data_IF_021403510784
#
_entry.id   IF_021403510784
#
_cell.length_a   1.000
_cell.length_b   1.000
_cell.length_c   1.000
_cell.angle_alpha   90.00
_cell.angle_beta   90.00
_cell.angle_gamma   90.00
#
_symmetry.space_group_name_H-M   'P 1'
#
loop_
_entity.id
_entity.type
_entity.pdbx_description
1 polymer ?
#
# COMPACT_ATOMS: atom_id res chain seq x y z
N UNK A 1 0.56 -78.91 -25.02
CA UNK A 1 1.11 -77.28 -24.44
C UNK A 1 1.32 -76.96 -24.78
N UNK A 2 1.90 -76.61 -26.71
CA UNK A 2 2.23 -75.03 -27.07
C UNK A 2 1.04 -74.40 -27.66
N UNK A 3 -0.34 -74.95 -27.70
CA UNK A 3 -1.19 -73.58 -28.24
C UNK A 3 -1.80 -73.22 -26.98
N UNK A 4 -1.40 -73.10 -25.23
CA UNK A 4 -1.96 -72.74 -24.10
C UNK A 4 -0.81 -71.52 -24.15
N UNK A 5 0.34 -71.72 -24.54
CA UNK A 5 1.56 -70.84 -24.37
C UNK A 5 1.30 -70.07 -25.54
N UNK A 6 0.55 -69.68 -26.32
CA UNK A 6 0.72 -68.82 -27.79
C UNK A 6 -0.66 -67.94 -27.25
N UNK A 7 -1.76 -68.24 -26.32
CA UNK A 7 -2.42 -67.88 -26.12
C UNK A 7 -2.66 -67.00 -25.02
N UNK A 8 -1.65 -67.11 -23.68
CA UNK A 8 -0.90 -66.29 -22.65
C UNK A 8 -0.40 -65.53 -23.26
N UNK A 9 0.75 -65.73 -24.32
CA UNK A 9 1.40 -64.42 -24.74
C UNK A 9 0.72 -63.66 -25.29
N UNK A 10 -0.08 -64.31 -26.00
CA UNK A 10 -1.26 -63.07 -26.34
C UNK A 10 -2.05 -62.43 -25.94
N UNK A 11 -2.48 -62.76 -24.75
CA UNK A 11 -3.56 -61.46 -23.88
C UNK A 11 -2.27 -61.09 -22.89
N UNK A 12 -0.99 -61.70 -22.73
CA UNK A 12 -0.09 -60.63 -22.01
C UNK A 12 0.40 -59.40 -22.88
N UNK A 13 0.49 -59.52 -24.61
CA UNK A 13 0.60 -58.38 -25.62
C UNK A 13 -0.07 -57.69 -25.56
N UNK A 14 -1.78 -58.25 -25.29
CA UNK A 14 -2.73 -57.10 -25.68
C UNK A 14 -3.07 -56.22 -24.17
N UNK A 15 -2.70 -56.73 -22.74
CA UNK A 15 -2.69 -55.97 -21.62
C UNK A 15 -1.63 -55.17 -21.58
N UNK A 16 -0.33 -55.32 -22.29
CA UNK A 16 1.01 -54.28 -22.41
C UNK A 16 0.35 -53.27 -23.09
N UNK A 17 -0.08 -53.71 -24.44
CA UNK A 17 -0.73 -52.40 -25.53
C UNK A 17 -1.75 -51.86 -25.07
N UNK A 18 -3.00 -52.02 -23.93
CA UNK A 18 -3.76 -51.52 -23.29
C UNK A 18 -3.52 -50.26 -22.38
N UNK A 19 -2.07 -51.05 -21.64
CA UNK A 19 -1.33 -50.09 -20.62
C UNK A 19 -0.73 -49.08 -21.29
N UNK A 20 0.37 -49.70 -22.46
CA UNK A 20 0.68 -48.53 -22.93
C UNK A 20 -0.05 -46.98 -23.54
N UNK A 21 -1.24 -47.83 -23.89
CA UNK A 21 -2.49 -46.61 -24.40
C UNK A 21 -2.83 -46.03 -23.57
N UNK A 22 -3.52 -46.33 -22.34
CA UNK A 22 -3.72 -45.53 -20.84
C UNK A 22 -2.37 -44.79 -20.63
N UNK A 23 -1.46 -45.36 -20.36
CA UNK A 23 -0.23 -44.37 -20.02
C UNK A 23 -0.01 -43.30 -21.01
N UNK A 24 -0.18 -43.22 -22.17
CA UNK A 24 0.11 -42.24 -23.41
C UNK A 24 -1.12 -41.30 -23.42
N UNK A 25 -2.22 -41.92 -23.36
CA UNK A 25 -3.27 -41.11 -22.72
C UNK A 25 -3.50 -40.11 -21.76
N UNK A 26 -2.84 -40.80 -20.54
CA UNK A 26 -2.31 -40.02 -19.51
C UNK A 26 -0.97 -38.56 -19.32
N UNK A 27 -0.05 -39.12 -20.25
CA UNK A 27 0.81 -38.26 -20.71
C UNK A 27 0.54 -36.91 -21.69
N UNK A 28 -0.56 -37.62 -22.52
CA UNK A 28 -1.59 -36.52 -23.41
C UNK A 28 -1.99 -35.56 -22.85
N UNK A 29 -3.29 -35.37 -21.19
CA UNK A 29 -3.79 -35.22 -20.49
C UNK A 29 -2.81 -33.63 -19.88
N UNK A 30 -1.82 -33.94 -19.57
CA UNK A 30 -0.97 -33.09 -19.13
C UNK A 30 -0.24 -31.86 -19.90
N UNK A 31 -0.86 -31.90 -21.80
CA UNK A 31 -0.26 -30.76 -22.21
C UNK A 31 -1.90 -29.78 -22.94
N UNK A 32 -2.44 -29.39 -22.41
CA UNK A 32 -3.91 -28.69 -22.29
C UNK A 32 -3.00 -27.08 -21.21
N UNK A 33 -2.63 -26.49 -21.83
CA UNK A 33 -2.30 -25.34 -21.35
C UNK A 33 -3.22 -24.97 -20.45
N UNK A 34 -2.47 -24.32 -18.95
CA UNK A 34 -3.83 -24.14 -18.20
C UNK A 34 -3.88 -23.21 -18.52
N UNK A 35 -5.53 -22.76 -18.39
CA UNK A 35 -6.20 -21.54 -18.76
C UNK A 35 -5.78 -20.27 -18.24
N UNK A 36 -5.27 -19.25 -18.79
CA UNK A 36 -4.90 -17.93 -18.58
C UNK A 36 -5.86 -17.50 -17.83
N UNK A 37 -5.91 -17.04 -16.53
CA UNK A 37 -6.85 -16.48 -15.82
C UNK A 37 -6.28 -14.83 -16.19
N UNK A 38 -7.06 -13.82 -16.66
CA UNK A 38 -6.89 -12.25 -16.86
C UNK A 38 -7.98 -11.29 -16.12
N UNK A 39 -7.28 -10.74 -15.19
CA UNK A 39 -7.41 -9.53 -14.00
C UNK A 39 -7.34 -8.06 -14.70
N UNK A 40 -8.25 -7.19 -14.54
CA UNK A 40 -7.44 -6.07 -14.47
C UNK A 40 -7.62 -5.14 -13.19
N UNK A 41 -6.47 -4.36 -12.80
CA UNK A 41 -6.18 -3.55 -11.52
C UNK A 41 -6.81 -2.51 -11.91
N UNK A 42 -7.48 -1.76 -11.37
CA UNK A 42 -7.84 0.04 -11.66
C UNK A 42 -6.78 0.38 -10.06
N UNK A 43 -6.22 1.66 -10.51
CA UNK A 43 -5.12 2.54 -9.57
C UNK A 43 -5.54 3.73 -9.17
N UNK A 44 -5.11 4.30 -7.82
CA UNK A 44 -5.71 5.75 -7.98
C UNK A 44 -4.48 6.60 -8.31
N UNK A 45 -3.67 6.19 -8.89
CA UNK A 45 -1.97 6.83 -9.14
C UNK A 45 -1.91 7.30 -11.10
N UNK A 46 -1.43 8.38 -11.53
CA UNK A 46 -1.29 8.44 -12.63
C UNK A 46 -0.26 7.90 -13.29
N UNK A 47 -0.22 7.92 -13.95
CA UNK A 47 1.27 6.86 -15.44
C UNK A 47 2.28 7.25 -14.75
N UNK A 48 2.66 8.34 -14.55
CA UNK A 48 4.03 9.01 -14.26
C UNK A 48 4.24 8.95 -12.81
N UNK A 49 3.52 8.32 -11.80
CA UNK A 49 3.80 8.30 -10.52
C UNK A 49 4.44 7.06 -10.10
N UNK A 50 5.29 6.82 -9.12
CA UNK A 50 6.77 5.43 -9.28
C UNK A 50 5.50 4.36 -8.38
N UNK A 51 4.35 4.53 -7.47
CA UNK A 51 3.08 4.10 -7.13
C UNK A 51 3.00 2.91 -7.56
N UNK A 52 2.64 3.78 -8.95
CA UNK A 52 2.14 3.22 -9.91
C UNK A 52 3.22 2.03 -10.30
N UNK A 53 4.21 2.26 -10.96
CA UNK A 53 5.00 1.92 -11.88
C UNK A 53 5.57 1.07 -10.68
N UNK A 54 6.33 1.44 -9.30
CA UNK A 54 6.93 0.46 -8.71
C UNK A 54 6.36 -0.71 -7.79
N UNK A 55 5.23 0.00 -7.85
CA UNK A 55 4.03 -0.75 -6.61
C UNK A 55 3.22 -1.66 -7.48
N UNK A 56 1.87 -0.89 -8.19
CA UNK A 56 1.28 -1.81 -8.76
C UNK A 56 1.38 -3.03 -10.01
N UNK A 57 2.18 -2.03 -11.28
CA UNK A 57 2.31 -2.64 -12.11
C UNK A 57 3.84 -3.57 -11.83
N UNK A 58 4.49 -2.97 -10.83
CA UNK A 58 5.56 -4.99 -10.67
C UNK A 58 4.56 -5.91 -9.31
N UNK A 59 3.51 -5.48 -9.15
CA UNK A 59 3.09 -6.54 -8.66
C UNK A 59 2.42 -7.50 -9.51
N UNK A 60 1.82 -6.88 -10.40
CA UNK A 60 1.27 -7.18 -12.46
C UNK A 60 2.32 -8.32 -12.73
N UNK A 61 2.97 -7.67 -12.82
CA UNK A 61 4.34 -8.42 -13.42
C UNK A 61 5.18 -9.96 -12.20
N UNK A 62 5.12 -9.66 -11.36
CA UNK A 62 5.66 -10.91 -10.13
C UNK A 62 4.84 -11.75 -10.20
N UNK A 63 3.20 -11.31 -10.69
CA UNK A 63 2.10 -12.47 -10.52
C UNK A 63 2.38 -13.21 -11.88
N UNK A 64 2.78 -12.30 -12.67
CA UNK A 64 2.57 -12.83 -13.95
C UNK A 64 3.80 -14.16 -14.14
N UNK A 65 5.12 -13.71 -13.49
CA UNK A 65 6.21 -14.23 -13.79
C UNK A 65 5.76 -15.68 -12.66
N UNK A 66 5.81 -15.44 -11.35
CA UNK A 66 5.74 -16.52 -10.74
C UNK A 66 4.60 -17.78 -10.94
N UNK A 67 3.66 -16.91 -11.54
CA UNK A 67 2.06 -17.93 -11.77
C UNK A 67 2.70 -18.66 -13.41
N UNK A 68 4.15 -18.04 -13.83
CA UNK A 68 4.33 -18.59 -15.28
C UNK A 68 3.07 -18.93 -16.33
N UNK A 69 2.73 -17.12 -16.41
CA UNK A 69 1.24 -16.51 -17.45
C UNK A 69 -0.43 -17.15 -17.08
N UNK A 70 -0.28 -18.04 -16.27
CA UNK A 70 -1.48 -18.60 -15.57
C UNK A 70 -2.54 -17.46 -15.06
N UNK A 71 -2.10 -16.56 -14.50
CA UNK A 71 -2.79 -15.09 -13.79
C UNK A 71 -1.63 -14.01 -14.45
N UNK A 72 -2.77 -13.41 -15.35
CA UNK A 72 -2.03 -12.00 -15.80
C UNK A 72 -2.96 -10.95 -15.52
N UNK A 73 -2.51 -10.14 -14.91
CA UNK A 73 -3.11 -8.87 -14.69
C UNK A 73 -2.51 -7.46 -15.31
N UNK A 74 -3.25 -6.71 -15.71
CA UNK A 74 -3.29 -5.34 -16.59
C UNK A 74 -3.66 -4.82 -15.38
N UNK A 75 -2.56 -3.39 -15.32
CA UNK A 75 -3.01 -2.58 -14.21
C UNK A 75 -3.10 -0.93 -15.37
N UNK A 76 -4.40 -0.58 -14.65
CA UNK A 76 -4.67 0.81 -15.54
C UNK A 76 -4.77 2.02 -14.74
N UNK A 77 -4.16 2.87 -15.03
CA UNK A 77 -4.12 4.24 -14.43
C UNK A 77 -5.32 5.16 -13.98
N UNK A 78 -5.31 5.96 -13.16
CA UNK A 78 -6.10 7.02 -12.59
C UNK A 78 -7.40 7.29 -13.91
N UNK A 79 -8.56 7.65 -13.91
CA UNK A 79 -9.10 8.02 -15.06
C UNK A 79 -9.18 7.11 -16.10
N UNK A 80 -8.44 6.04 -15.91
CA UNK A 80 -8.81 5.02 -17.85
C UNK A 80 -10.19 4.47 -17.34
N UNK A 81 -9.98 3.73 -15.86
CA UNK A 81 -11.24 2.75 -15.52
C UNK A 81 -12.42 3.54 -14.46
N UNK A 82 -11.67 4.26 -13.15
CA UNK A 82 -12.01 5.24 -12.18
C UNK A 82 -11.31 6.40 -12.31
N UNK A 83 -11.71 7.21 -11.12
CA UNK A 83 -11.25 8.00 -10.92
C UNK A 83 -10.19 7.42 -9.74
N UNK A 84 -9.47 8.34 -9.24
CA UNK A 84 -8.45 7.85 -7.92
C UNK A 84 -9.59 7.41 -6.50
N UNK A 85 -10.43 8.29 -6.42
CA UNK A 85 -11.56 7.87 -4.84
C UNK A 85 -12.14 6.27 -5.51
N UNK A 86 -12.34 6.39 -6.69
CA UNK A 86 -13.43 5.32 -7.05
C UNK A 86 -12.79 4.14 -7.31
N UNK A 87 -11.49 3.42 -6.97
CA UNK A 87 -10.68 2.21 -6.95
C UNK A 87 -11.40 1.27 -5.93
N UNK A 88 -11.98 1.61 -4.46
CA UNK A 88 -12.42 0.50 -3.79
C UNK A 88 -13.86 0.35 -4.42
N UNK A 89 -14.79 0.83 -4.71
CA UNK A 89 -16.13 0.75 -5.19
C UNK A 89 -16.08 -0.21 -6.27
N UNK A 90 -15.53 0.60 -6.94
CA UNK A 90 -15.37 -0.56 -8.10
C UNK A 90 -15.12 -2.00 -7.72
N UNK A 91 -13.94 -2.37 -7.20
CA UNK A 91 -13.27 -3.51 -7.02
C UNK A 91 -14.41 -4.03 -6.09
N UNK A 92 -14.80 -3.56 -5.00
CA UNK A 92 -15.95 -4.12 -3.92
C UNK A 92 -17.10 -4.35 -4.93
N UNK A 93 -17.76 -3.79 -5.85
CA UNK A 93 -19.42 -3.56 -6.49
C UNK A 93 -18.66 -5.11 -7.59
N UNK A 94 -17.25 -5.62 -7.56
CA UNK A 94 -16.69 -6.54 -8.77
C UNK A 94 -17.11 -6.02 -10.19
N UNK A 95 -16.84 -4.66 -10.83
CA UNK A 95 -16.74 -4.08 -11.90
C UNK A 95 -15.27 -4.32 -11.89
N UNK A 96 -14.04 -4.49 -11.02
CA UNK A 96 -12.79 -5.08 -11.88
C UNK A 96 -12.35 -6.12 -10.79
N UNK A 97 -11.89 -6.90 -11.47
CA UNK A 97 -11.65 -7.99 -10.73
C UNK A 97 -10.32 -7.76 -8.93
N UNK A 98 -9.76 -6.84 -9.09
CA UNK A 98 -8.74 -5.96 -8.23
C UNK A 98 -8.36 -4.48 -8.29
N UNK A 99 -7.59 -3.68 -7.38
CA UNK A 99 -7.44 -2.40 -7.11
C UNK A 99 -5.93 -2.26 -6.40
N UNK A 100 -5.34 -1.04 -6.78
CA UNK A 100 -4.30 -0.19 -6.72
C UNK A 100 -4.20 1.07 -5.94
N UNK A 101 -4.21 1.06 -4.44
CA UNK A 101 -4.69 2.38 -3.64
C UNK A 101 -4.45 3.04 -2.33
N UNK A 102 -4.99 3.44 -1.82
CA UNK A 102 -4.68 3.96 -0.43
C UNK A 102 -5.37 3.89 0.43
N UNK A 103 -5.46 2.97 1.86
CA UNK A 103 -6.61 3.26 2.50
C UNK A 103 -6.93 3.80 3.11
N UNK A 104 -6.54 5.02 3.59
CA UNK A 104 -7.15 6.38 3.64
C UNK A 104 -8.15 7.06 3.10
N UNK A 105 -8.47 6.50 1.64
CA UNK A 105 -8.89 7.65 1.09
C UNK A 105 -10.52 7.14 1.14
N UNK A 106 -10.58 5.89 1.99
CA UNK A 106 -11.70 5.04 2.26
C UNK A 106 -12.36 5.76 3.86
N UNK A 107 -11.32 6.48 4.62
CA UNK A 107 -11.96 6.61 5.94
C UNK A 107 -13.31 7.24 6.13
N UNK A 108 -14.48 7.82 4.94
CA UNK A 108 -15.38 8.46 4.61
C UNK A 108 -16.34 7.31 4.96
N UNK A 109 -15.98 5.69 4.39
CA UNK A 109 -16.69 4.36 4.59
C UNK A 109 -16.78 3.86 5.72
N UNK A 110 -15.83 4.28 6.72
CA UNK A 110 -15.70 3.51 7.99
C UNK A 110 -14.36 4.13 8.56
N UNK A 111 -14.39 4.96 9.45
CA UNK A 111 -12.69 5.68 10.26
C UNK A 111 -11.69 4.67 10.27
N UNK A 112 -11.95 3.26 10.44
CA UNK A 112 -10.85 2.48 10.42
C UNK A 112 -9.68 1.90 10.02
N UNK A 113 -10.81 2.28 8.60
CA UNK A 113 -9.42 2.16 7.24
C UNK A 113 -8.16 3.36 7.19
N UNK A 114 -8.25 4.33 8.18
CA UNK A 114 -7.15 5.17 8.29
C UNK A 114 -6.31 4.18 9.43
N UNK A 115 -6.32 3.40 10.45
CA UNK A 115 -5.58 2.30 11.17
C UNK A 115 -5.03 1.34 10.10
N UNK A 116 -4.94 1.60 8.78
CA UNK A 116 -3.98 0.41 7.61
C UNK A 116 -3.74 1.41 6.68
N UNK A 117 -3.58 2.49 6.78
CA UNK A 117 -2.99 3.62 5.67
C UNK A 117 -1.23 3.97 6.70
N UNK A 118 -2.14 5.10 7.49
CA UNK A 118 -1.22 6.20 8.88
C UNK A 118 -1.78 6.68 9.00
N UNK A 119 -1.28 6.99 10.46
CA UNK A 119 -1.73 7.63 11.63
C UNK A 119 -0.72 8.55 11.97
N UNK A 120 -0.80 10.06 12.14
CA UNK A 120 0.48 10.92 12.72
C UNK A 120 1.31 10.08 13.97
N UNK A 121 2.14 10.29 13.70
CA UNK A 121 3.36 9.83 14.65
C UNK A 121 3.23 8.31 15.45
N UNK A 122 2.59 7.51 14.48
CA UNK A 122 2.19 6.08 14.98
C UNK A 122 3.18 5.00 14.20
N UNK A 123 3.55 3.91 13.56
CA UNK A 123 4.36 3.35 13.28
C UNK A 123 4.63 3.77 11.84
N UNK A 124 6.15 3.17 12.20
CA UNK A 124 7.61 3.14 11.07
C UNK A 124 7.14 1.88 10.52
N UNK A 125 8.09 1.48 9.03
CA UNK A 125 7.91 0.52 7.98
C UNK A 125 8.42 -0.50 9.11
N UNK A 126 9.30 -0.51 9.25
CA UNK A 126 9.61 -2.18 10.31
C UNK A 126 8.30 -2.14 11.47
N UNK A 127 7.80 -1.67 11.96
CA UNK A 127 6.74 -1.48 13.41
C UNK A 127 5.31 -2.02 12.04
N UNK A 128 5.09 -1.84 10.63
CA UNK A 128 4.02 -2.29 9.72
C UNK A 128 4.45 -3.77 9.62
N UNK A 129 5.48 -4.10 9.11
CA UNK A 129 6.12 -5.56 8.70
C UNK A 129 5.57 -6.46 10.09
N UNK A 130 6.13 -6.16 11.42
CA UNK A 130 6.17 -6.49 12.58
C UNK A 130 4.41 -6.80 12.92
N UNK A 131 3.79 -5.81 12.79
CA UNK A 131 2.82 -5.94 13.43
C UNK A 131 1.45 -7.12 12.35
N UNK A 132 1.40 -6.90 10.79
CA UNK A 132 0.92 -7.06 10.02
C UNK A 132 0.74 -9.05 10.22
N UNK A 133 2.06 -9.45 10.21
CA UNK A 133 2.79 -10.58 9.65
C UNK A 133 3.39 -11.32 11.27
N UNK A 134 3.53 -10.57 12.17
CA UNK A 134 4.09 -11.43 14.01
C UNK A 134 2.58 -11.71 14.80
N UNK A 135 2.80 -11.87 15.72
CA UNK A 135 2.30 -12.72 17.05
C UNK A 135 0.95 -11.91 17.03
N UNK A 136 0.93 -10.13 16.39
CA UNK A 136 0.19 -9.41 16.38
C UNK A 136 -0.98 -9.88 15.54
N UNK A 137 -0.94 -10.35 14.54
CA UNK A 137 -1.90 -10.98 13.49
C UNK A 137 -2.36 -9.24 12.94
N UNK A 138 -2.24 -8.52 12.36
CA UNK A 138 -2.84 -7.23 11.87
C UNK A 138 -3.76 -7.37 10.55
N UNK A 139 -3.21 -8.29 9.95
CA UNK A 139 -3.52 -8.80 8.77
C UNK A 139 -4.63 -9.19 8.48
N UNK A 140 -5.41 -10.15 10.11
CA UNK A 140 -6.77 -10.89 9.94
C UNK A 140 -7.67 -9.27 10.45
N UNK A 141 -7.06 -8.41 11.10
CA UNK A 141 -7.75 -6.94 11.20
C UNK A 141 -8.41 -6.04 10.34
N UNK A 142 -7.45 -6.29 9.02
CA UNK A 142 -7.09 -5.70 7.86
C UNK A 142 -8.06 -6.45 7.18
N UNK A 143 -8.05 -7.59 7.27
CA UNK A 143 -8.74 -8.65 6.05
C UNK A 143 -10.74 -8.76 7.03
N UNK A 144 -10.78 -8.80 8.20
CA UNK A 144 -11.93 -8.55 8.61
C UNK A 144 -12.76 -7.04 8.34
N UNK A 145 -11.93 -5.77 8.27
CA UNK A 145 -12.69 -4.46 7.98
C UNK A 145 -13.29 -4.84 6.39
N UNK A 146 -12.33 -5.14 5.65
CA UNK A 146 -12.30 -5.08 4.31
C UNK A 146 -13.42 -6.37 3.60
N UNK A 147 -13.63 -7.32 4.13
CA UNK A 147 -14.24 -8.28 4.09
C UNK A 147 -16.15 -7.68 4.15
N UNK A 148 -15.96 -6.68 5.11
CA UNK A 148 -17.83 -6.16 4.96
C UNK A 148 -18.18 -5.28 3.86
N UNK A 149 -17.13 -5.36 2.80
CA UNK A 149 -17.34 -4.73 1.34
C UNK A 149 -17.07 -5.28 0.29
N UNK A 150 -16.79 -6.75 0.77
CA UNK A 150 -16.61 -8.10 -0.13
C UNK A 150 -15.39 -7.55 -1.09
N UNK A 151 -14.28 -7.41 -0.49
CA UNK A 151 -12.98 -7.25 -0.82
C UNK A 151 -11.52 -7.42 0.21
N UNK A 152 -10.87 -8.58 -0.67
CA UNK A 152 -9.57 -8.55 0.19
C UNK A 152 -8.21 -7.88 -0.06
N UNK A 153 -7.96 -7.75 0.97
CA UNK A 153 -6.37 -6.32 1.36
C UNK A 153 -5.31 -7.15 0.91
N UNK A 154 -4.33 -6.93 0.81
CA UNK A 154 -3.02 -7.05 0.64
C UNK A 154 -1.88 -6.02 0.53
N UNK A 155 -0.83 -5.99 1.00
CA UNK A 155 0.45 -4.92 1.09
C UNK A 155 0.75 -4.88 -0.89
N UNK A 156 0.25 -3.36 -1.07
CA UNK A 156 0.40 -2.85 -2.47
C UNK A 156 1.96 -2.35 -2.09
N UNK A 157 1.96 -1.67 -1.36
CA UNK A 157 3.34 -0.84 -1.31
C UNK A 157 3.60 -0.44 0.24
N UNK A 158 4.81 -0.22 0.40
CA UNK A 158 5.28 0.34 1.85
C UNK A 158 6.21 1.22 1.53
N UNK A 159 6.18 2.77 2.28
CA UNK A 159 7.00 3.15 2.42
C UNK A 159 7.67 3.95 3.94
N UNK A 160 8.80 4.89 3.75
CA UNK A 160 9.10 5.43 5.16
C UNK A 160 8.39 7.10 4.75
N UNK A 161 8.79 7.59 6.14
CA UNK A 161 8.48 8.91 5.98
C UNK A 161 8.29 9.68 4.49
N UNK A 162 7.21 10.35 4.68
CA UNK A 162 6.79 11.68 3.33
C UNK A 162 7.58 12.67 3.52
N UNK A 163 7.94 13.39 2.51
CA UNK A 163 8.68 14.63 2.41
C UNK A 163 8.31 15.72 3.14
N UNK A 164 7.34 15.65 3.98
CA UNK A 164 6.43 16.74 4.70
C UNK A 164 6.01 17.84 4.14
N UNK A 165 5.46 18.51 4.12
CA UNK A 165 4.59 19.63 3.83
C UNK A 165 5.39 20.92 2.98
N UNK A 166 4.97 21.09 1.64
CA UNK A 166 5.10 21.45 0.94
C UNK A 166 3.94 23.07 0.85
N UNK A 167 5.05 24.41 0.85
CA UNK A 167 3.94 24.88 0.88
C UNK A 167 4.87 26.94 0.58
N UNK A 168 3.54 27.74 0.41
CA UNK A 168 4.16 28.45 0.02
C UNK A 168 4.52 29.51 0.93
N UNK A 169 5.06 29.35 2.13
CA UNK A 169 5.46 29.97 3.07
C UNK A 169 6.09 28.58 3.75
N UNK A 170 7.04 29.51 4.82
CA UNK A 170 8.03 28.47 5.70
C UNK A 170 6.78 28.62 6.92
N UNK A 171 6.75 27.17 7.41
CA UNK A 171 5.93 26.58 8.64
C UNK A 171 7.08 26.12 9.62
N UNK A 172 7.64 27.01 11.00
CA UNK A 172 8.56 26.82 12.20
C UNK A 172 7.84 26.04 12.74
N UNK A 173 6.62 26.61 13.19
CA UNK A 173 6.01 26.34 14.31
C UNK A 173 4.53 25.54 13.92
N UNK A 174 3.54 24.93 15.02
CA UNK A 174 1.98 24.81 14.57
C UNK A 174 1.45 25.94 14.42
N UNK A 175 1.90 26.97 14.79
CA UNK A 175 0.91 27.93 14.92
C UNK A 175 1.23 28.68 13.66
N UNK A 176 1.83 28.09 12.55
CA UNK A 176 2.19 28.61 11.11
C UNK A 176 0.82 27.99 10.41
N UNK A 177 0.29 26.46 10.68
CA UNK A 177 -0.70 26.58 10.04
C UNK A 177 -2.04 27.32 10.27
N UNK A 178 -2.10 28.10 11.07
CA UNK A 178 -3.69 28.25 11.59
C UNK A 178 -3.57 29.46 10.33
N UNK A 179 -5.25 29.39 9.33
CA UNK A 179 -5.52 29.59 8.34
C UNK A 179 -5.05 29.33 6.90
N UNK A 180 -4.08 28.04 6.94
CA UNK A 180 -3.66 27.93 5.86
C UNK A 180 -4.55 27.11 5.07
N UNK A 181 -4.60 26.95 3.88
CA UNK A 181 -5.85 25.90 3.39
C UNK A 181 -4.36 24.48 2.62
N UNK A 182 -4.59 23.56 3.29
CA UNK A 182 -3.60 22.53 3.01
C UNK A 182 -4.24 21.41 2.71
N UNK A 183 -3.93 20.49 0.93
CA UNK A 183 -3.85 19.50 0.51
C UNK A 183 -3.45 18.36 1.79
N UNK A 184 -3.61 17.60 2.40
CA UNK A 184 -3.88 16.07 3.19
C UNK A 184 -5.29 15.44 3.17
N UNK A 185 -4.84 13.99 3.11
CA UNK A 185 -5.86 13.46 3.21
C UNK A 185 -5.92 12.61 4.55
N UNK A 186 -7.08 11.49 5.24
CA UNK A 186 -6.79 11.16 6.10
C UNK A 186 -7.03 11.65 7.63
N UNK A 187 -6.22 11.10 8.70
CA UNK A 187 -6.15 11.62 10.21
C UNK A 187 -5.49 13.11 9.94
N UNK A 188 -4.35 13.02 9.17
CA UNK A 188 -3.65 14.30 9.59
C UNK A 188 -4.88 15.69 8.52
N UNK A 189 -5.80 15.43 8.02
CA UNK A 189 -6.60 16.52 8.06
C UNK A 189 -7.39 16.86 9.24
N UNK A 190 -7.83 15.86 10.32
CA UNK A 190 -8.22 16.21 11.19
C UNK A 190 -7.45 16.95 12.36
N UNK A 191 -5.81 16.72 12.34
CA UNK A 191 -5.05 17.10 13.19
C UNK A 191 -4.94 18.62 12.46
N UNK A 192 -5.01 18.75 11.42
CA UNK A 192 -4.74 20.29 10.86
C UNK A 192 -5.93 21.29 11.69
N UNK A 193 -7.49 20.30 10.87
CA UNK A 193 -8.46 21.22 11.32
C UNK A 193 -8.01 21.84 12.63
N UNK A 194 -7.71 21.07 13.64
CA UNK A 194 -6.97 21.33 15.15
C UNK A 194 -6.14 22.76 15.93
N UNK A 195 -5.50 22.61 14.40
CA UNK A 195 -3.98 23.48 14.28
C UNK A 195 -4.63 24.47 13.33
N UNK A 196 -6.38 24.81 13.24
CA UNK A 196 -6.56 25.72 12.79
C UNK A 196 -6.60 26.01 11.30
N UNK A 197 -5.84 25.38 10.99
CA UNK A 197 -5.59 24.66 9.17
C UNK A 197 -7.11 24.36 8.46
N UNK A 198 -7.47 24.91 6.97
CA UNK A 198 -8.42 24.42 6.44
C UNK A 198 -7.97 23.54 5.44
N UNK A 199 -8.25 21.79 6.06
CA UNK A 199 -7.57 20.74 5.09
C UNK A 199 -8.64 20.66 3.98
N UNK A 200 -8.06 20.54 2.59
CA UNK A 200 -8.77 20.29 1.29
C UNK A 200 -8.12 19.10 0.71
N UNK A 201 -9.16 18.01 0.06
CA UNK A 201 -9.41 17.38 -0.25
C UNK A 201 -9.01 17.12 -1.44
N UNK A 202 -7.78 16.94 -2.12
CA UNK A 202 -7.28 16.72 -3.83
C UNK A 202 -6.87 15.37 -4.37
N UNK A 203 -7.09 14.72 -5.14
CA UNK A 203 -6.44 13.88 -5.89
C UNK A 203 -5.10 14.41 -6.52
N UNK A 204 -3.85 13.41 -6.77
CA UNK A 204 -2.63 13.88 -7.01
C UNK A 204 -2.58 14.64 -8.27
N UNK A 205 -3.48 14.43 -9.33
CA UNK A 205 -3.30 15.17 -10.61
C UNK A 205 -4.09 16.50 -10.62
N UNK A 206 -4.73 16.80 -9.57
CA UNK A 206 -5.21 18.44 -9.37
C UNK A 206 -4.43 19.44 -8.62
N UNK A 207 -3.45 18.98 -7.89
CA UNK A 207 -2.31 19.57 -6.59
C UNK A 207 -2.08 20.90 -7.26
N UNK A 208 -1.14 20.00 -8.71
CA UNK A 208 -0.40 21.61 -9.19
C UNK A 208 -1.48 22.31 -9.74
N UNK A 209 -2.48 22.55 -10.11
CA UNK A 209 -3.54 23.05 -10.92
C UNK A 209 -4.03 23.62 -9.77
N UNK A 210 -4.60 23.60 -8.39
CA UNK A 210 -4.59 24.35 -7.28
C UNK A 210 -3.97 25.06 -6.47
N UNK A 211 -2.75 24.64 -6.59
CA UNK A 211 -1.76 25.69 -5.68
C UNK A 211 -1.50 26.90 -6.68
N UNK A 212 -1.63 26.69 -8.13
CA UNK A 212 -1.38 27.99 -9.22
C UNK A 212 -2.66 28.82 -8.84
N UNK A 213 -3.82 28.12 -8.94
CA UNK A 213 -4.85 28.67 -9.07
C UNK A 213 -4.69 29.70 -6.93
N UNK A 214 -3.82 28.96 -6.39
CA UNK A 214 -4.28 29.90 -4.97
C UNK A 214 -5.57 29.22 -4.45
N UNK A 215 -5.91 28.15 -4.83
CA UNK A 215 -7.00 27.51 -4.14
C UNK A 215 -6.39 26.79 -2.51
N UNK A 216 -5.07 26.38 -2.65
CA UNK A 216 -4.69 25.73 -1.68
C UNK A 216 -3.64 26.22 -1.57
N UNK A 217 -3.03 26.43 -0.21
CA UNK A 217 -1.50 27.03 0.14
C UNK A 217 -0.33 26.20 0.14
N UNK A 218 -0.41 25.07 0.20
CA UNK A 218 0.33 23.90 0.34
C UNK A 218 -0.11 22.53 0.08
N UNK A 219 0.75 21.41 0.31
CA UNK A 219 0.42 20.51 0.02
C UNK A 219 1.46 18.89 0.73
N UNK A 220 0.78 18.12 0.82
CA UNK A 220 1.75 16.98 1.30
C UNK A 220 1.73 15.57 0.31
N UNK A 221 2.28 14.79 0.34
CA UNK A 221 1.83 13.81 -0.85
C UNK A 221 2.92 12.36 -0.79
N UNK A 222 3.88 12.24 -0.73
CA UNK A 222 4.42 11.62 -0.65
C UNK A 222 6.20 11.48 -0.48
N UNK A 223 7.34 10.37 -0.82
CA UNK A 223 8.49 10.11 -0.16
C UNK A 223 8.92 11.25 -1.34
N UNK A 224 10.69 12.00 -1.35
CA UNK A 224 11.37 12.72 -1.98
C UNK A 224 11.45 12.00 -3.32
N UNK A 225 11.31 10.91 -3.88
CA UNK A 225 11.41 10.27 -5.14
C UNK A 225 10.09 10.45 -5.69
N UNK A 226 8.95 10.28 -4.86
CA UNK A 226 7.73 9.89 -5.49
C UNK A 226 7.45 11.60 -5.77
N UNK A 227 7.51 12.29 -5.10
CA UNK A 227 7.41 13.78 -5.37
C UNK A 227 8.11 14.62 -6.13
N UNK A 228 9.35 14.13 -6.23
CA UNK A 228 10.32 14.87 -7.29
C UNK A 228 9.65 14.00 -9.09
N UNK A 229 9.57 12.76 -9.05
CA UNK A 229 8.83 12.15 -10.12
C UNK A 229 7.35 13.10 -10.49
N UNK A 230 7.14 13.62 -9.67
CA UNK A 230 5.54 14.44 -10.02
C UNK A 230 5.93 15.42 -10.47
N UNK A 231 6.69 16.19 -10.24
CA UNK A 231 6.99 17.25 -10.51
C UNK A 231 6.88 18.28 -9.46
N UNK A 232 6.81 18.05 -7.75
CA UNK A 232 6.68 18.60 -6.98
C UNK A 232 8.08 19.43 -6.58
N UNK A 233 8.48 20.37 -6.53
CA UNK A 233 9.88 20.62 -6.74
C UNK A 233 9.43 22.19 -6.39
N UNK A 234 10.73 23.18 -6.21
CA UNK A 234 10.82 24.36 -5.68
C UNK A 234 10.35 25.65 -6.72
N UNK A 235 10.01 25.16 -7.98
CA UNK A 235 9.42 25.84 -8.71
C UNK A 235 7.66 25.91 -8.20
N UNK A 236 7.15 24.92 -7.70
CA UNK A 236 5.75 24.81 -7.14
C UNK A 236 5.53 25.45 -5.77
N UNK A 237 6.38 24.58 -4.89
CA UNK A 237 6.74 25.41 -3.75
C UNK A 237 7.75 25.31 -2.74
N UNK A 238 8.12 26.26 -2.87
CA UNK A 238 9.95 26.17 -2.81
C UNK A 238 10.28 26.23 -0.89
N UNK A 239 9.00 25.67 0.28
CA UNK A 239 9.53 25.19 1.60
C UNK A 239 9.03 24.12 1.61
N UNK A 240 9.62 23.20 2.25
CA UNK A 240 8.90 22.08 2.40
C UNK A 240 9.04 21.73 4.26
N UNK A 241 8.33 21.77 5.57
CA UNK A 241 8.56 21.43 6.65
C UNK A 241 8.73 19.83 6.53
N UNK A 242 9.41 20.05 7.39
CA UNK A 242 9.80 18.45 8.55
C UNK A 242 9.12 18.43 9.82
N UNK A 243 9.42 16.85 10.58
CA UNK A 243 9.57 15.64 10.10
C UNK A 243 7.88 15.65 9.27
N UNK A 244 7.33 14.77 8.64
CA UNK A 244 6.55 14.31 7.83
C UNK A 244 5.59 13.65 9.41
N UNK A 245 5.19 14.28 10.19
CA UNK A 245 4.51 13.72 11.29
C UNK A 245 3.13 12.85 10.49
N UNK A 246 2.35 13.88 9.78
CA UNK A 246 1.25 13.19 9.30
C UNK A 246 1.72 11.60 8.90
N UNK A 247 2.52 11.37 7.93
CA UNK A 247 2.69 9.83 7.64
C UNK A 247 4.01 9.59 7.90
N UNK A 248 4.43 8.86 8.82
CA UNK A 248 5.91 8.83 9.36
C UNK A 248 5.91 7.24 8.45
N UNK A 249 5.04 6.43 7.99
CA UNK A 249 5.11 5.38 6.86
C UNK A 249 4.21 5.19 6.25
N UNK A 250 3.69 5.20 5.56
CA UNK A 250 2.39 4.49 4.50
C UNK A 250 2.56 2.73 4.03
N UNK A 251 1.09 2.55 4.27
CA UNK A 251 0.98 1.28 3.55
C UNK A 251 -0.08 1.76 2.74
N UNK A 252 -0.03 1.38 1.33
CA UNK A 252 -0.77 0.94 0.61
C UNK A 252 -1.25 -0.45 0.14
N UNK A 253 -2.69 -0.37 -0.71
CA UNK A 253 -3.12 -1.67 -0.46
C UNK A 253 -3.36 -2.33 -1.44
N UNK A 254 -3.36 -3.38 -1.88
CA UNK A 254 -3.79 -4.05 -3.38
C UNK A 254 -4.93 -4.35 -2.69
N UNK A 255 -6.21 -4.34 -3.29
CA UNK A 255 -7.22 -4.73 -3.41
C UNK A 255 -7.67 -6.57 -4.33
N UNK A 256 -8.02 -6.93 -3.98
CA UNK A 256 -9.24 -8.22 -4.69
C UNK A 256 -10.46 -8.30 -4.39
N UNK A 257 -11.55 -7.92 -4.98
CA UNK A 257 -12.71 -8.30 -5.20
C UNK A 257 -12.70 -9.87 -4.50
N UNK A 258 -13.49 -10.11 -3.16
CA UNK A 258 -13.50 -11.40 -2.43
C UNK A 258 -14.63 -12.50 -3.11
N UNK A 259 -15.61 -12.50 -4.11
CA UNK A 259 -16.07 -13.53 -4.92
C UNK A 259 -14.98 -13.66 -6.22
N UNK A 260 -13.82 -13.21 -6.59
CA UNK A 260 -13.11 -13.40 -8.01
C UNK A 260 -12.06 -13.89 -6.82
N UNK A 261 -11.65 -13.71 -5.72
CA UNK A 261 -10.61 -14.45 -5.08
C UNK A 261 -11.07 -15.54 -4.32
N UNK A 262 -11.93 -16.15 -4.42
CA UNK A 262 -12.97 -17.37 -3.83
C UNK A 262 -12.46 -18.24 -4.94
N UNK A 263 -12.83 -18.00 -6.09
CA UNK A 263 -12.83 -18.59 -7.26
C UNK A 263 -11.43 -18.95 -7.82
N UNK A 264 -10.07 -18.63 -7.46
CA UNK A 264 -8.81 -18.49 -7.77
C UNK A 264 -8.53 -19.91 -7.21
N UNK A 265 -7.43 -20.47 -8.04
CA UNK A 265 -6.82 -21.77 -7.66
C UNK A 265 -5.85 -21.65 -6.27
N UNK A 266 -6.03 -22.80 -5.28
CA UNK A 266 -5.06 -22.09 -4.37
C UNK A 266 -3.56 -22.22 -4.25
N UNK A 267 -3.28 -22.32 -5.16
CA UNK A 267 -1.72 -22.45 -5.78
C UNK A 267 -1.35 -20.82 -6.63
N UNK A 268 -2.02 -20.30 -6.98
CA UNK A 268 -2.65 -19.06 -7.77
C UNK A 268 -2.93 -17.99 -6.70
N UNK A 269 -3.89 -18.14 -5.40
CA UNK A 269 -3.97 -17.60 -4.24
C UNK A 269 -2.61 -17.07 -3.56
N UNK A 270 -1.91 -18.65 -3.38
CA UNK A 270 -0.44 -18.33 -2.69
C UNK A 270 1.11 -17.94 -3.21
N UNK A 271 0.87 -17.51 -4.64
CA UNK A 271 1.51 -17.03 -5.58
C UNK A 271 1.06 -15.35 -5.50
N UNK A 272 -0.11 -15.23 -5.88
CA UNK A 272 -0.48 -13.55 -5.40
C UNK A 272 0.03 -12.91 -4.47
N UNK A 273 -0.33 -13.48 -2.94
CA UNK A 273 -0.18 -13.17 -1.81
C UNK A 273 1.04 -13.11 -1.70
N UNK A 274 2.50 -13.58 -2.24
CA UNK A 274 3.74 -13.74 -2.20
C UNK A 274 4.50 -13.01 -2.89
N UNK A 275 3.70 -12.61 -4.25
CA UNK A 275 3.83 -11.64 -5.19
C UNK A 275 3.81 -10.25 -4.07
N UNK A 276 2.37 -9.97 -3.60
CA UNK A 276 2.33 -8.76 -3.47
C UNK A 276 3.14 -8.37 -1.81
N UNK A 277 3.32 -9.29 -0.86
CA UNK A 277 4.20 -9.18 0.00
C UNK A 277 5.38 -9.01 -0.68
N UNK A 278 6.29 -9.62 -1.94
CA UNK A 278 7.78 -9.32 -2.09
C UNK A 278 7.88 -7.77 -2.59
N UNK A 279 6.79 -7.40 -3.52
CA UNK A 279 6.69 -6.21 -4.15
C UNK A 279 6.23 -4.90 -3.20
N UNK A 280 5.32 -5.61 -2.46
CA UNK A 280 4.89 -3.85 -1.70
C UNK A 280 5.93 -3.83 -0.45
N UNK A 281 6.40 -5.06 0.18
CA UNK A 281 7.32 -4.69 1.82
C UNK A 281 8.87 -4.93 1.28
N UNK A 282 9.30 -5.60 0.18
CA UNK A 282 10.33 -5.29 -0.23
C UNK A 282 11.05 -4.66 -1.22
N UNK A 283 10.89 -4.93 -2.13
CA UNK A 283 11.23 -4.26 -4.00
C UNK A 283 10.37 -2.61 -3.45
N UNK A 284 9.53 -2.55 -3.31
CA UNK A 284 9.38 -1.13 -3.50
C UNK A 284 9.93 -0.56 -2.27
N UNK A 285 10.43 -0.55 -0.61
CA UNK A 285 11.05 -0.63 -0.18
C UNK A 285 12.28 -0.29 -0.61
N UNK A 286 12.84 -1.37 -1.43
CA UNK A 286 14.46 -1.02 -1.46
C UNK A 286 14.35 0.50 -2.64
N UNK A 287 13.64 0.06 -3.39
CA UNK A 287 13.64 1.00 -4.94
C UNK A 287 13.40 2.72 -4.06
N UNK A 288 12.32 2.84 -3.04
CA UNK A 288 11.98 4.15 -3.14
C UNK A 288 12.60 4.37 -2.23
N UNK A 289 12.71 4.03 -1.40
CA UNK A 289 13.70 4.22 -0.10
C UNK A 289 15.31 4.72 -0.47
N UNK A 290 15.66 3.57 -0.85
CA UNK A 290 17.51 3.58 -1.85
C UNK A 290 17.33 4.60 -2.46
N UNK A 291 16.39 5.48 -3.23
CA UNK A 291 16.54 6.42 -4.57
C UNK A 291 16.26 8.21 -3.31
N UNK A 292 15.54 7.40 -2.36
CA UNK A 292 15.24 9.38 -1.38
C UNK A 292 16.24 9.77 -1.21
N UNK A 293 17.84 9.36 -0.63
CA UNK A 293 18.91 9.95 -0.81
C UNK A 293 19.14 11.15 -1.85
N UNK A 294 19.64 10.27 -3.09
CA UNK A 294 19.81 11.27 -4.58
C UNK A 294 18.75 12.33 -4.82
N UNK A 295 17.24 11.98 -4.73
CA UNK A 295 16.15 12.39 -5.04
C UNK A 295 16.51 14.23 -3.38
N UNK A 296 16.31 13.75 -2.53
CA UNK A 296 16.79 14.91 -1.62
C UNK A 296 17.72 16.04 -1.76
N UNK A 297 19.01 15.25 -2.68
CA UNK A 297 19.91 15.95 -2.91
C UNK A 297 19.49 17.24 -3.99
N UNK A 298 19.03 16.35 -4.94
CA UNK A 298 18.55 17.11 -5.94
C UNK A 298 17.45 18.30 -5.61
N UNK A 299 16.77 18.47 -4.64
CA UNK A 299 15.63 19.29 -4.10
C UNK A 299 16.61 20.21 -3.41
N UNK A 300 17.68 20.19 -2.81
CA UNK A 300 18.55 20.72 -2.31
C UNK A 300 19.23 21.85 -3.26
N UNK A 301 19.96 21.13 -4.36
CA UNK A 301 20.23 22.09 -5.69
C UNK A 301 19.48 22.88 -6.03
N UNK A 302 18.00 22.27 -6.30
CA UNK A 302 17.29 23.30 -6.94
C UNK A 302 16.61 24.28 -6.16
N UNK A 303 17.13 24.28 -4.85
CA UNK A 303 17.03 25.29 -3.77
C UNK A 303 15.52 25.42 -2.96
N UNK A 304 14.91 24.53 -2.96
CA UNK A 304 14.13 24.00 -1.60
C UNK A 304 14.75 24.53 -0.57
N UNK A 305 13.55 25.18 0.22
CA UNK A 305 14.11 25.46 1.69
C UNK A 305 13.30 24.64 2.76
N UNK A 306 13.88 23.82 3.36
CA UNK A 306 13.36 22.81 4.63
C UNK A 306 13.74 23.48 5.84
N UNK A 307 12.30 23.43 6.58
CA UNK A 307 12.27 23.99 8.12
C UNK A 307 11.76 22.46 8.54
N UNK A 308 12.39 22.35 9.83
CA UNK A 308 12.39 21.55 10.84
C UNK A 308 11.19 22.42 11.92
N UNK A 309 9.58 21.34 12.28
CA UNK A 309 9.45 21.66 13.61
C UNK A 309 9.51 21.38 15.10
N UNK A 310 9.24 22.17 15.92
CA UNK A 310 10.41 22.29 16.98
C UNK A 310 9.53 21.33 17.85
N UNK A 311 10.06 20.93 18.94
CA UNK A 311 9.72 19.62 19.94
C UNK A 311 8.46 19.82 20.70
N UNK A 312 8.43 21.49 21.13
CA UNK A 312 6.81 21.40 21.49
C UNK A 312 5.28 21.39 20.22
N UNK A 313 5.80 21.95 19.22
CA UNK A 313 5.01 21.59 17.81
C UNK A 313 4.84 20.04 17.79
N UNK A 314 5.78 19.05 17.83
CA UNK A 314 5.94 17.60 17.63
C UNK A 314 4.60 17.23 18.71
N UNK A 315 5.27 17.47 20.11
CA UNK A 315 4.21 17.01 21.23
C UNK A 315 2.91 17.28 21.47
N UNK A 316 2.85 18.78 20.68
CA UNK A 316 1.21 19.13 20.42
C UNK A 316 0.52 18.48 19.49
N UNK A 317 1.19 18.10 18.58
CA UNK A 317 0.82 17.44 17.30
C UNK A 317 0.27 15.82 17.63
N UNK A 318 1.27 15.33 18.06
CA UNK A 318 0.95 13.99 19.42
C UNK A 318 -0.28 14.11 19.87
N UNK A 319 -0.51 14.62 20.97
CA UNK A 319 -1.29 15.20 21.57
C UNK A 319 -2.98 15.21 21.09
N UNK A 320 -3.05 15.95 19.88
CA UNK A 320 -4.32 16.34 19.37
C UNK A 320 -4.49 14.60 18.70
N UNK A 321 -3.55 13.85 18.12
CA UNK A 321 -3.62 12.67 17.23
C UNK A 321 -3.78 11.78 18.46
N UNK A 322 -3.36 11.83 19.27
CA UNK A 322 -3.98 10.56 20.63
C UNK A 322 -5.88 10.96 20.63
N UNK A 323 -5.99 12.34 21.45
CA UNK A 323 -7.64 12.46 21.18
C UNK A 323 -8.48 12.37 20.40
N UNK A 324 -7.92 12.46 19.21
CA UNK A 324 -8.64 12.34 17.89
C UNK A 324 -9.20 11.00 17.94
N UNK A 325 -8.01 10.03 18.12
CA UNK A 325 -8.19 8.34 18.07
C UNK A 325 -8.66 7.99 18.88
N UNK A 326 -8.30 8.90 20.18
CA UNK A 326 -9.38 7.77 21.20
C UNK A 326 -10.75 8.24 21.02
N UNK A 327 -10.97 9.34 21.12
CA UNK A 327 -12.73 10.19 20.54
C UNK A 327 -13.35 9.13 19.19
N UNK A 328 -12.43 8.69 18.36
CA UNK A 328 -13.09 7.78 17.46
C UNK A 328 -13.58 6.34 17.54
N UNK A 329 -12.01 6.01 19.01
CA UNK A 329 -12.62 4.54 19.37
C UNK A 329 -13.47 4.54 20.90
N UNK A 330 -13.93 5.63 21.02
CA UNK A 330 -14.88 5.78 22.20
C UNK A 330 -16.28 5.69 21.37
N UNK A 331 -16.23 5.91 20.15
CA UNK A 331 -17.65 5.62 19.18
C UNK A 331 -17.79 4.36 18.31
N UNK A 332 -16.52 3.61 17.69
CA UNK A 332 -16.41 2.55 16.85
C UNK A 332 -15.65 1.43 17.80
N UNK A 333 -16.15 0.55 17.68
CA UNK A 333 -16.08 -0.35 18.55
C UNK A 333 -14.64 -1.52 17.64
N UNK A 334 -14.69 -1.67 16.45
CA UNK A 334 -13.60 -2.08 15.32
C UNK A 334 -12.68 -0.82 15.68
N UNK A 335 -12.49 0.23 15.43
CA UNK A 335 -11.87 0.83 15.77
C UNK A 335 -10.84 0.98 16.56
N UNK A 336 -11.80 1.03 17.89
CA UNK A 336 -11.04 0.55 19.13
C UNK A 336 -10.34 -0.52 19.16
N UNK A 337 -11.00 -1.89 18.99
CA UNK A 337 -9.65 -2.69 18.87
C UNK A 337 -8.58 -3.17 18.21
N UNK A 338 -8.64 -2.11 16.99
CA UNK A 338 -7.43 -2.24 15.97
C UNK A 338 -6.53 -1.39 16.52
N UNK A 339 -6.73 -0.37 16.78
CA UNK A 339 -6.21 0.88 17.66
C UNK A 339 -5.04 0.46 18.87
N UNK A 340 -5.97 -0.47 19.99
CA UNK A 340 -5.60 -0.96 20.93
C UNK A 340 -4.50 -2.10 20.51
N UNK A 341 -4.92 -2.76 19.73
CA UNK A 341 -3.67 -3.54 19.26
C UNK A 341 -2.53 -3.27 18.39
N UNK A 342 -2.33 -2.01 18.14
CA UNK A 342 -1.36 -1.37 17.40
C UNK A 342 -0.84 -0.69 18.52
N UNK A 343 -1.43 0.01 19.37
CA UNK A 343 -0.83 0.59 20.95
C UNK A 343 -0.18 -0.78 21.37
N UNK A 344 -0.85 -1.62 21.78
CA UNK A 344 0.36 -2.44 22.54
C UNK A 344 1.30 -3.26 22.05
N UNK A 345 1.25 -3.51 20.51
CA UNK A 345 2.18 -4.01 19.95
C UNK A 345 3.16 -3.08 19.81
N UNK A 346 3.53 -1.61 19.72
CA UNK A 346 4.19 -0.29 19.69
C UNK A 346 4.85 -0.21 21.44
N UNK A 347 3.83 -0.27 22.42
CA UNK A 347 4.44 -0.40 23.69
C UNK A 347 5.27 -1.95 23.86
N UNK A 348 4.95 -2.50 23.27
CA UNK A 348 5.81 -4.15 23.75
C UNK A 348 7.03 -4.24 22.88
N UNK A 349 6.99 -3.76 21.28
CA UNK A 349 8.00 -2.98 20.45
C UNK A 349 8.85 -2.43 20.91
N UNK A 350 8.80 -1.10 21.40
CA UNK A 350 9.73 -0.59 21.58
C UNK A 350 10.29 -0.56 23.06
N UNK A 351 9.88 -1.60 24.02
CA UNK A 351 10.82 -2.01 24.65
C UNK A 351 12.18 -2.92 24.05
N UNK A 352 12.06 -3.61 23.09
CA UNK A 352 13.06 -4.07 22.22
C UNK A 352 13.94 -3.22 21.84
N UNK A 353 12.80 -1.97 21.02
CA UNK A 353 13.75 -1.07 19.79
C UNK A 353 15.05 -0.44 21.29
N UNK A 354 14.67 -0.08 22.61
CA UNK A 354 15.77 0.41 23.40
C UNK A 354 16.71 0.02 23.74
N UNK A 355 16.83 -1.70 23.44
CA UNK A 355 17.99 -2.66 23.67
C UNK A 355 18.74 -2.88 22.17
N UNK A 356 17.80 -3.16 21.55
CA UNK A 356 18.17 -3.69 20.13
C UNK A 356 18.56 -2.70 18.87
N UNK A 357 18.23 -1.38 19.01
CA UNK A 357 18.52 -0.56 18.31
C UNK A 357 19.56 0.46 18.62
N UNK A 358 20.27 -0.07 20.13
CA UNK A 358 20.79 0.62 20.71
C UNK A 358 22.12 1.28 19.93
N UNK A 359 22.38 2.67 19.97
CA UNK A 359 23.43 3.20 19.41
C UNK A 359 24.66 2.59 18.76
N UNK A 360 24.69 1.54 18.12
CA UNK A 360 25.94 1.37 17.41
C UNK A 360 26.71 1.69 17.05
N UNK A 361 25.77 3.68 16.13
CA UNK A 361 26.79 4.45 15.92
C UNK A 361 26.78 5.73 17.01
N UNK A 362 27.57 5.94 17.25
CA UNK A 362 27.14 7.59 17.71
C UNK A 362 26.94 8.54 17.23
N UNK A 363 25.87 9.10 17.33
CA UNK A 363 25.64 10.61 17.01
C UNK A 363 26.45 11.35 17.02
N UNK A 364 27.03 11.25 15.20
CA UNK A 364 28.08 12.88 15.28
C UNK A 364 27.73 14.02 15.54
#
# INVERSE_FOLDING_TARGET
MKYFLKRRLFFLGVFLAVLLSILFSACNLSNIPPQTIKWRMATSWTKDNLIYTEGAVMVCQKVAKLSGGRLLIEAYPTDELTSTFGVFDMVSQGKVECGHSWPGYWRDKEPSFVLFSSVPNMMTMQEWAVWLYGPSQGIELWRELYGKYNVVPFPGALDGPEFGFFTNRPLRSVDDFKGMRLRTPGIGADVLRELGATPVILPQEEIKEALKKGEIDGFEFGTPAVNWNLGFDSSIAPYVTLPAWHQPSCMYDTLVNQDVWNKLPDDLKAIFESACKEVGMVDFVARIEGANPDYLQKYEKGGIQIFILDEQSMKRITEITDRLCDNLAANDAFFARVLKSQRDFRANYRTWEKWGDYQIYPSK
#
